data_IF_189943808690
#
_entry.id   IF_189943808690
#
_cell.length_a   1.000
_cell.length_b   1.000
_cell.length_c   1.000
_cell.angle_alpha   90.00
_cell.angle_beta   90.00
_cell.angle_gamma   90.00
#
_symmetry.space_group_name_H-M   'P 1'
#
loop_
_entity.id
_entity.type
_entity.pdbx_description
1 polymer ?
#
# COMPACT_ATOMS: atom_id res chain seq x y z
N UNK A 1 46.12 37.07 38.88
CA UNK A 1 46.96 37.40 37.17
C UNK A 1 45.35 37.13 36.37
N UNK A 2 45.13 38.32 35.74
CA UNK A 2 44.19 38.32 34.42
C UNK A 2 44.61 37.56 33.21
N UNK A 3 44.11 37.22 32.35
CA UNK A 3 43.80 37.38 30.98
C UNK A 3 43.04 36.46 30.39
N UNK A 4 41.65 36.81 30.06
CA UNK A 4 41.06 37.54 28.42
C UNK A 4 41.54 36.75 27.57
N UNK A 5 40.31 36.25 27.24
CA UNK A 5 39.91 36.68 25.99
C UNK A 5 40.70 36.05 24.46
N UNK A 6 39.63 35.37 23.90
CA UNK A 6 39.18 35.87 22.38
C UNK A 6 38.04 35.30 21.45
N UNK A 7 37.05 35.41 21.44
CA UNK A 7 35.50 35.27 20.02
C UNK A 7 36.58 35.97 19.33
N UNK A 8 36.32 35.02 17.53
CA UNK A 8 36.60 35.22 16.59
C UNK A 8 34.91 34.84 15.63
N UNK A 9 34.21 35.11 15.55
CA UNK A 9 33.25 34.87 14.43
C UNK A 9 34.05 35.01 12.97
N UNK A 10 33.48 34.51 12.05
CA UNK A 10 33.56 34.52 10.61
C UNK A 10 32.02 34.13 9.41
N UNK A 11 31.19 35.32 9.72
CA UNK A 11 30.49 35.62 8.93
C UNK A 11 31.38 35.18 7.26
N UNK A 12 30.64 35.15 6.34
CA UNK A 12 30.54 35.71 5.23
C UNK A 12 29.02 35.26 4.04
N UNK A 13 27.85 36.39 4.05
CA UNK A 13 26.88 36.65 3.55
C UNK A 13 27.55 36.54 1.95
N UNK A 14 27.21 35.83 0.69
CA UNK A 14 26.44 36.32 -0.30
C UNK A 14 26.39 35.90 -0.86
N UNK A 15 24.71 36.20 -1.62
CA UNK A 15 23.40 36.15 -2.31
C UNK A 15 23.55 35.85 -3.85
N UNK A 16 22.70 35.50 -4.39
CA UNK A 16 22.27 35.49 -5.85
C UNK A 16 21.01 34.84 -6.00
N UNK A 17 19.65 35.15 -6.37
CA UNK A 17 18.55 34.41 -6.75
C UNK A 17 18.67 34.28 -8.55
N UNK A 18 17.79 33.46 -8.86
CA UNK A 18 17.32 33.68 -10.15
C UNK A 18 16.00 32.61 -10.50
N UNK A 19 15.48 33.12 -11.45
CA UNK A 19 14.28 33.02 -11.19
C UNK A 19 13.08 31.35 -12.25
N UNK A 20 12.34 31.08 -11.72
CA UNK A 20 11.26 30.00 -12.81
C UNK A 20 11.29 30.11 -13.74
N UNK A 21 11.47 28.88 -14.73
CA UNK A 21 10.79 28.89 -15.96
C UNK A 21 10.08 27.56 -16.15
N UNK A 22 9.13 26.82 -16.39
CA UNK A 22 8.73 25.38 -16.54
C UNK A 22 9.15 25.15 -18.07
N UNK A 23 9.68 24.02 -18.83
CA UNK A 23 9.82 23.52 -19.65
C UNK A 23 8.65 22.38 -20.14
N UNK A 24 7.45 21.71 -20.64
CA UNK A 24 7.01 21.04 -20.65
C UNK A 24 7.67 20.65 -22.16
N UNK A 25 8.19 19.37 -22.41
CA UNK A 25 8.32 18.49 -24.01
C UNK A 25 7.72 17.09 -23.92
N UNK A 26 6.44 16.80 -23.98
CA UNK A 26 5.86 15.84 -24.17
C UNK A 26 6.96 15.27 -26.16
N UNK A 27 7.28 14.08 -25.89
CA UNK A 27 7.38 13.31 -26.69
C UNK A 27 7.34 11.70 -26.60
N UNK A 28 6.12 11.30 -27.26
CA UNK A 28 6.00 9.91 -27.34
C UNK A 28 6.26 9.30 -29.03
N UNK A 29 7.29 8.81 -29.13
CA UNK A 29 7.51 7.92 -29.80
C UNK A 29 7.47 6.52 -29.76
N UNK A 30 6.31 5.41 -30.29
CA UNK A 30 5.92 4.19 -29.96
C UNK A 30 6.96 3.65 -31.09
N UNK A 31 8.02 2.93 -30.97
CA UNK A 31 9.18 1.85 -32.11
C UNK A 31 7.88 0.95 -32.14
N UNK A 32 7.64 0.69 -33.33
CA UNK A 32 6.92 -0.64 -33.31
C UNK A 32 7.91 -1.34 -34.21
N UNK A 33 8.21 -2.97 -33.59
CA UNK A 33 8.87 -3.69 -34.45
C UNK A 33 7.72 -4.30 -35.62
N UNK A 34 9.06 -4.51 -36.62
CA UNK A 34 8.58 -5.90 -37.48
C UNK A 34 9.89 -5.68 -38.42
N UNK A 35 10.33 -6.97 -38.34
CA UNK A 35 11.64 -7.24 -39.69
C UNK A 35 11.15 -7.81 -40.59
N UNK A 36 12.12 -7.81 -41.55
CA UNK A 36 12.53 -8.54 -43.27
C UNK A 36 12.21 -7.61 -43.92
N UNK A 37 12.87 -7.26 -45.00
CA UNK A 37 12.97 -6.87 -46.82
C UNK A 37 13.80 -7.76 -47.06
N UNK A 38 14.47 -8.29 -48.34
CA UNK A 38 13.66 -7.89 -49.24
C UNK A 38 13.35 -8.01 -50.83
N UNK A 39 12.87 -7.86 -51.66
CA UNK A 39 13.46 -8.03 -53.49
C UNK A 39 12.16 -8.51 -54.33
N UNK A 40 11.88 -7.67 -55.74
CA UNK A 40 11.73 -7.85 -56.43
C UNK A 40 10.18 -7.96 -57.20
N UNK A 41 10.08 -7.27 -57.93
CA UNK A 41 9.10 -7.10 -59.42
C UNK A 41 8.34 -7.87 -60.20
N UNK A 42 7.65 -7.90 -61.11
CA UNK A 42 6.60 -6.84 -61.03
C UNK A 42 5.47 -7.64 -61.47
N UNK A 43 3.84 -7.32 -61.96
CA UNK A 43 3.27 -6.86 -63.02
C UNK A 43 2.24 -6.18 -63.41
N UNK A 44 1.69 -5.73 -64.38
CA UNK A 44 -0.11 -5.32 -64.90
C UNK A 44 -1.11 -4.84 -64.32
N UNK A 45 -1.15 -3.50 -64.52
CA UNK A 45 -2.41 -3.26 -65.09
C UNK A 45 -4.22 -2.81 -64.91
N UNK A 46 -3.50 -1.57 -64.91
CA UNK A 46 -5.44 -0.60 -65.53
C UNK A 46 -6.10 -0.37 -64.28
N UNK A 47 -6.96 1.05 -64.54
CA UNK A 47 -6.85 2.53 -64.62
C UNK A 47 -7.42 3.50 -63.85
N UNK A 48 -7.15 4.68 -63.68
CA UNK A 48 -7.71 5.78 -63.05
C UNK A 48 -9.08 6.07 -63.47
N UNK A 49 -9.95 6.72 -62.12
CA UNK A 49 -11.03 7.93 -62.75
C UNK A 49 -11.56 8.28 -61.02
N UNK A 50 -12.10 8.82 -60.70
CA UNK A 50 -11.35 10.22 -59.92
C UNK A 50 -11.94 10.44 -58.29
N UNK A 51 -10.81 10.88 -57.23
CA UNK A 51 -11.13 11.98 -56.41
C UNK A 51 -12.33 12.17 -55.99
N UNK A 52 -12.87 11.65 -55.31
CA UNK A 52 -14.11 12.09 -53.89
C UNK A 52 -13.50 12.82 -53.19
N UNK A 53 -14.29 13.84 -52.88
CA UNK A 53 -14.08 14.59 -51.67
C UNK A 53 -14.71 14.62 -50.24
N UNK A 54 -13.66 14.57 -49.22
CA UNK A 54 -13.88 14.56 -48.08
C UNK A 54 -15.14 15.08 -47.04
N UNK A 55 -16.22 14.71 -46.90
CA UNK A 55 -17.16 15.34 -45.93
C UNK A 55 -16.51 15.97 -44.59
N UNK A 56 -17.02 16.86 -44.74
CA UNK A 56 -16.75 18.00 -43.11
C UNK A 56 -16.86 17.14 -41.84
N UNK A 57 -16.05 17.70 -40.62
CA UNK A 57 -15.66 16.90 -39.42
C UNK A 57 -17.28 17.42 -38.84
N UNK A 58 -17.72 16.44 -38.73
CA UNK A 58 -18.89 15.85 -37.82
C UNK A 58 -18.26 15.87 -35.87
N UNK A 59 -19.18 16.69 -35.73
CA UNK A 59 -18.94 17.08 -34.07
C UNK A 59 -18.27 15.48 -32.80
N UNK A 60 -18.03 15.74 -32.68
CA UNK A 60 -17.41 15.07 -31.25
C UNK A 60 -18.69 14.41 -30.65
N UNK A 61 -18.89 12.91 -30.73
CA UNK A 61 -19.68 12.26 -29.66
C UNK A 61 -19.21 12.45 -28.19
N UNK A 62 -19.71 12.68 -27.36
CA UNK A 62 -19.78 13.09 -26.06
C UNK A 62 -18.90 11.12 -24.98
N UNK A 63 -17.50 11.20 -24.48
CA UNK A 63 -17.66 10.44 -24.12
C UNK A 63 -18.56 8.89 -23.77
N UNK A 64 -18.68 7.40 -24.29
CA UNK A 64 -19.26 7.12 -23.77
C UNK A 64 -19.62 6.81 -22.26
N UNK A 65 -20.08 6.48 -21.35
CA UNK A 65 -20.48 6.19 -19.93
C UNK A 65 -18.91 4.60 -19.74
N UNK A 66 -18.32 5.24 -18.54
CA UNK A 66 -17.60 3.88 -18.69
C UNK A 66 -18.51 2.68 -18.56
N UNK A 67 -17.82 1.58 -18.25
CA UNK A 67 -19.16 -0.02 -18.24
C UNK A 67 -18.81 -0.01 -17.21
N UNK A 68 -20.20 -0.37 -16.63
CA UNK A 68 -20.60 -0.47 -15.08
C UNK A 68 -19.37 -1.32 -14.49
N UNK A 69 -19.01 -0.75 -13.54
CA UNK A 69 -18.00 -1.74 -12.90
C UNK A 69 -18.54 -3.05 -12.17
N UNK A 70 -17.84 -3.96 -12.97
CA UNK A 70 -18.64 -5.94 -12.50
C UNK A 70 -19.31 -5.83 -11.42
N UNK A 71 -19.93 -6.41 -10.56
CA UNK A 71 -20.67 -6.43 -9.43
C UNK A 71 -19.57 -6.69 -8.19
N UNK A 72 -18.90 -5.84 -7.75
CA UNK A 72 -17.76 -6.05 -6.94
C UNK A 72 -18.03 -7.41 -5.79
N UNK A 73 -17.09 -8.46 -5.25
CA UNK A 73 -17.49 -9.37 -4.26
C UNK A 73 -18.07 -8.33 -2.87
N UNK A 74 -18.45 -9.38 -1.93
CA UNK A 74 -18.93 -8.92 -0.85
C UNK A 74 -17.92 -8.51 -0.13
N UNK A 75 -16.96 -8.61 -0.28
CA UNK A 75 -15.41 -8.22 0.22
C UNK A 75 -14.97 -6.93 -0.23
N UNK A 76 -14.87 -6.84 -1.38
CA UNK A 76 -14.43 -5.82 -2.19
C UNK A 76 -15.43 -4.67 -1.89
N UNK A 77 -17.07 -4.37 -1.63
CA UNK A 77 -17.45 -3.81 -1.44
C UNK A 77 -17.24 -3.51 0.28
N UNK A 78 -16.92 -4.10 0.99
CA UNK A 78 -16.46 -3.99 2.39
C UNK A 78 -15.42 -3.34 2.47
N UNK A 79 -14.47 -3.22 1.40
CA UNK A 79 -13.13 -2.77 1.42
C UNK A 79 -13.01 -0.62 1.67
N UNK A 80 -12.34 -0.04 2.44
CA UNK A 80 -12.23 1.11 2.23
C UNK A 80 -12.37 1.18 0.82
N UNK A 81 -12.71 2.72 -0.17
CA UNK A 81 -12.56 3.57 -1.63
C UNK A 81 -12.22 4.91 -0.85
N UNK A 82 -11.64 5.16 -1.98
CA UNK A 82 -11.50 7.13 -2.41
C UNK A 82 -13.36 7.65 -2.16
N UNK A 83 -12.87 8.83 -0.89
CA UNK A 83 -14.39 9.50 -0.81
C UNK A 83 -14.77 8.60 0.92
N UNK A 84 -14.34 7.41 1.05
CA UNK A 84 -15.05 6.95 2.41
C UNK A 84 -14.06 7.70 4.06
N UNK A 85 -13.11 8.61 4.02
CA UNK A 85 -12.25 9.02 4.66
C UNK A 85 -12.11 10.50 4.49
N UNK A 86 -12.51 11.27 5.17
CA UNK A 86 -11.52 12.72 5.17
C UNK A 86 -10.21 12.85 5.22
N UNK A 87 -9.55 13.83 4.42
CA UNK A 87 -8.06 13.67 4.91
C UNK A 87 -7.77 12.85 4.56
N UNK A 88 -8.32 11.71 4.01
CA UNK A 88 -6.77 10.48 3.08
C UNK A 88 -6.97 10.34 2.00
N UNK A 89 -6.46 9.64 1.22
CA UNK A 89 -5.89 9.01 0.04
C UNK A 89 -6.01 7.49 0.35
N UNK A 90 -7.40 7.24 -0.45
CA UNK A 90 -6.92 5.50 -0.56
C UNK A 90 -7.25 5.14 -1.47
N UNK A 91 -6.16 4.12 -2.13
CA UNK A 91 -5.66 3.20 -3.35
C UNK A 91 -5.97 2.19 -3.15
N UNK A 92 -6.32 1.52 -4.00
CA UNK A 92 -6.11 -0.43 -4.39
C UNK A 92 -4.84 -0.73 -4.24
N UNK A 93 -3.43 0.32 -4.40
CA UNK A 93 -2.15 -0.34 -3.75
C UNK A 93 -2.02 -0.55 -2.50
N UNK A 94 -2.17 -1.54 -1.81
CA UNK A 94 -2.13 -1.51 -0.19
C UNK A 94 -0.75 -2.00 0.06
N UNK A 95 0.15 -2.90 -0.97
CA UNK A 95 0.82 -3.60 -1.38
C UNK A 95 2.56 -2.40 -1.40
N UNK A 96 3.49 -2.65 -0.54
CA UNK A 96 4.50 -1.91 -0.80
C UNK A 96 5.13 -2.27 -2.08
N UNK A 97 5.41 -1.98 -3.25
CA UNK A 97 5.93 -2.66 -4.45
C UNK A 97 7.37 -3.27 -4.08
N UNK A 98 8.31 -2.79 -3.48
CA UNK A 98 9.39 -3.19 -3.22
C UNK A 98 9.30 -3.96 -2.39
N UNK A 99 8.38 -4.68 -2.04
CA UNK A 99 8.36 -5.76 -0.64
C UNK A 99 8.31 -7.15 -1.51
N UNK A 100 9.06 -8.15 -1.16
CA UNK A 100 9.11 -9.78 -1.63
C UNK A 100 7.65 -10.31 -1.74
N UNK A 101 7.12 -10.76 -2.71
CA UNK A 101 6.01 -11.94 -2.95
C UNK A 101 6.17 -13.53 -2.06
N UNK A 102 5.14 -13.50 -1.70
CA UNK A 102 5.05 -14.57 -0.87
C UNK A 102 4.98 -14.72 0.38
N UNK A 103 4.65 -16.29 1.14
CA UNK A 103 4.52 -16.22 2.23
C UNK A 103 6.08 -16.11 3.32
N UNK A 104 6.25 -15.00 4.09
CA UNK A 104 7.31 -15.19 4.87
C UNK A 104 7.28 -16.44 6.18
N UNK A 105 8.46 -16.68 6.11
CA UNK A 105 9.07 -17.96 7.21
C UNK A 105 9.81 -17.65 8.07
N UNK A 106 8.87 -17.80 9.48
CA UNK A 106 9.92 -17.32 11.16
C UNK A 106 10.75 -18.15 11.28
N UNK A 107 11.98 -18.09 11.89
CA UNK A 107 12.74 -18.90 12.30
C UNK A 107 11.90 -19.61 13.91
N UNK A 108 10.76 -19.48 14.67
CA UNK A 108 10.05 -19.59 15.06
C UNK A 108 8.77 -19.64 14.86
N UNK A 109 8.45 -21.31 14.99
CA UNK A 109 6.24 -21.36 14.77
C UNK A 109 5.57 -20.80 15.27
N UNK A 110 5.97 -20.28 16.40
CA UNK A 110 5.28 -19.39 17.63
C UNK A 110 4.76 -18.25 16.56
N UNK A 111 6.07 -17.73 16.22
CA UNK A 111 5.90 -16.24 15.69
C UNK A 111 5.63 -16.39 13.96
N UNK A 112 4.99 -17.10 13.62
CA UNK A 112 4.30 -17.40 12.45
C UNK A 112 3.47 -16.45 12.18
N UNK A 113 2.06 -16.57 12.95
CA UNK A 113 1.55 -15.67 12.63
C UNK A 113 1.60 -14.26 12.84
N UNK A 114 2.93 -13.82 13.46
CA UNK A 114 3.14 -12.33 13.30
C UNK A 114 3.85 -12.49 12.03
N UNK A 115 4.86 -12.87 11.43
CA UNK A 115 5.24 -13.33 10.28
C UNK A 115 4.37 -13.01 9.28
N UNK A 116 3.05 -13.62 9.42
CA UNK A 116 2.15 -13.89 7.81
C UNK A 116 1.47 -12.47 8.03
N UNK A 117 0.77 -11.75 8.89
CA UNK A 117 0.28 -10.27 9.14
C UNK A 117 1.12 -9.36 8.45
N UNK A 118 2.35 -9.41 8.50
CA UNK A 118 3.33 -8.25 7.40
C UNK A 118 2.87 -8.51 6.16
N UNK A 119 2.41 -9.88 5.44
CA UNK A 119 2.23 -9.56 4.19
C UNK A 119 1.03 -8.94 3.23
N UNK A 120 1.03 -9.27 2.18
CA UNK A 120 -0.22 -8.62 1.06
C UNK A 120 -1.23 -10.12 1.72
N UNK A 121 -1.00 -10.78 2.26
CA UNK A 121 -2.20 -12.29 2.39
C UNK A 121 -1.63 -12.95 3.77
N UNK A 122 -2.05 -12.06 4.64
CA UNK A 122 -1.95 -11.98 5.87
C UNK A 122 -2.29 -13.04 7.17
N UNK A 123 -2.78 -14.14 6.34
CA UNK A 123 -2.76 -15.82 6.66
C UNK A 123 -3.29 -16.04 5.42
N UNK A 124 -2.35 -17.78 5.41
CA UNK A 124 -2.69 -18.71 4.59
C UNK A 124 -4.53 -19.03 4.58
N UNK A 125 -5.12 -19.15 5.81
CA UNK A 125 -6.69 -19.82 5.75
C UNK A 125 -7.50 -18.74 5.39
N UNK A 126 -6.91 -17.44 4.96
CA UNK A 126 -7.83 -16.26 4.44
C UNK A 126 -8.65 -17.46 2.31
N UNK A 127 -9.78 -17.24 2.19
CA UNK A 127 -9.97 -17.46 1.22
C UNK A 127 -10.54 -16.52 0.24
N UNK A 128 -10.51 -14.73 0.58
CA UNK A 128 -10.47 -14.23 -0.13
C UNK A 128 -9.58 -13.25 0.51
N UNK A 129 -9.07 -12.30 -0.48
CA UNK A 129 -8.45 -11.03 1.02
C UNK A 129 -8.47 -9.75 -0.31
N UNK A 130 -8.72 -8.44 0.29
CA UNK A 130 -9.09 -7.11 -0.69
C UNK A 130 -8.06 -5.90 0.27
N UNK A 131 -6.83 -5.57 -0.92
CA UNK A 131 -5.77 -4.94 0.30
C UNK A 131 -6.38 -3.08 -0.43
N UNK A 132 -5.77 -2.12 0.57
CA UNK A 132 -5.85 -0.88 -0.07
C UNK A 132 -4.89 -0.05 0.99
N UNK A 133 -4.18 0.80 0.43
CA UNK A 133 -3.36 1.68 0.90
C UNK A 133 -4.05 2.88 1.19
N UNK A 134 -3.83 3.68 2.29
CA UNK A 134 -4.36 4.35 2.92
C UNK A 134 -3.44 5.66 3.19
N UNK A 135 -3.03 6.38 2.97
CA UNK A 135 -2.16 7.66 3.21
C UNK A 135 -3.16 8.96 3.82
N UNK A 136 -2.48 9.10 4.62
CA UNK A 136 -3.32 10.20 5.54
C UNK A 136 -2.81 12.03 5.14
N UNK A 137 -3.55 12.35 4.70
CA UNK A 137 -3.40 14.38 4.37
C UNK A 137 -3.27 15.21 5.30
N UNK A 138 -3.61 14.17 6.85
CA UNK A 138 -3.51 15.11 8.45
C UNK A 138 -2.38 14.91 8.87
N UNK A 139 -1.69 14.31 8.70
CA UNK A 139 -0.70 13.69 9.23
C UNK A 139 0.94 13.48 8.52
N UNK A 140 1.57 14.02 8.24
CA UNK A 140 2.71 13.91 7.08
C UNK A 140 3.44 12.27 7.15
N UNK A 141 3.70 11.60 6.05
CA UNK A 141 3.97 10.18 6.20
C UNK A 141 3.44 8.93 6.83
N UNK A 142 2.24 9.75 7.51
CA UNK A 142 1.63 8.35 8.04
C UNK A 142 1.16 7.76 6.81
N UNK A 143 1.18 6.22 6.71
CA UNK A 143 1.07 5.91 6.03
C UNK A 143 0.18 4.01 6.20
N UNK A 144 -0.77 3.75 6.16
CA UNK A 144 -1.55 2.25 6.72
C UNK A 144 -1.99 1.69 5.33
N UNK A 145 -1.47 0.66 5.60
CA UNK A 145 -1.78 -1.14 4.99
C UNK A 145 -2.88 -1.51 5.71
N UNK A 146 -4.17 -1.91 4.89
CA UNK A 146 -5.17 -2.26 5.31
C UNK A 146 -5.13 -3.20 4.51
N UNK A 147 -5.88 -4.67 5.33
CA UNK A 147 -6.49 -5.87 4.18
C UNK A 147 -7.85 -5.91 5.29
N UNK A 148 -8.77 -6.38 4.23
CA UNK A 148 -10.04 -6.95 5.01
C UNK A 148 -9.84 -8.91 4.36
N UNK A 149 -10.03 -9.88 5.25
CA UNK A 149 -10.42 -10.93 4.52
C UNK A 149 -11.48 -11.57 5.33
N UNK A 150 -11.59 -13.02 4.20
CA UNK A 150 -12.89 -13.42 4.40
C UNK A 150 -12.68 -15.01 4.65
N UNK A 151 -12.99 -15.62 5.73
CA UNK A 151 -12.68 -16.67 6.48
C UNK A 151 -13.54 -17.84 6.34
N UNK A 152 -13.45 -19.30 7.10
CA UNK A 152 -14.90 -19.88 7.27
C UNK A 152 -14.68 -18.79 9.44
N UNK A 153 -16.01 -19.00 9.56
CA UNK A 153 -15.84 -18.51 11.59
C UNK A 153 -14.85 -19.03 12.24
N UNK A 154 -14.60 -20.47 12.75
CA UNK A 154 -13.74 -20.83 13.20
C UNK A 154 -12.42 -20.78 12.48
N UNK A 155 -11.96 -20.54 11.63
CA UNK A 155 -10.61 -20.11 11.23
C UNK A 155 -10.46 -18.65 11.49
N UNK A 156 -11.28 -17.58 10.93
CA UNK A 156 -11.13 -16.41 11.75
C UNK A 156 -11.07 -16.35 13.55
N UNK A 157 -12.08 -17.04 14.40
CA UNK A 157 -11.65 -17.50 15.45
C UNK A 157 -10.55 -17.57 15.93
N UNK A 158 -9.75 -18.66 15.49
CA UNK A 158 -8.60 -19.29 15.88
C UNK A 158 -6.86 -18.56 15.46
N UNK A 159 -7.28 -17.76 14.01
CA UNK A 159 -6.18 -16.38 13.81
C UNK A 159 -6.06 -16.10 15.03
N UNK A 160 -7.13 -15.10 15.19
CA UNK A 160 -7.03 -14.17 16.66
C UNK A 160 -6.80 -14.94 18.11
N UNK A 161 -6.97 -16.45 18.37
CA UNK A 161 -6.05 -16.92 19.20
C UNK A 161 -4.56 -16.97 18.98
N UNK A 162 -4.31 -17.70 17.93
CA UNK A 162 -3.28 -17.52 17.38
C UNK A 162 -2.20 -15.96 17.16
N UNK A 163 -2.62 -15.29 16.75
CA UNK A 163 -1.84 -13.66 17.28
C UNK A 163 -1.88 -13.14 18.79
N UNK A 164 -2.65 -13.34 19.32
CA UNK A 164 -2.27 -12.90 21.58
C UNK A 164 -1.37 -14.12 21.97
N UNK A 165 -1.04 -15.65 21.17
CA UNK A 165 -0.48 -16.19 21.78
C UNK A 165 0.79 -15.69 21.27
N UNK A 166 0.98 -15.49 19.55
CA UNK A 166 2.22 -15.26 19.54
C UNK A 166 2.85 -13.84 19.71
N UNK A 167 2.23 -12.82 20.14
CA UNK A 167 2.30 -11.67 20.56
C UNK A 167 3.07 -11.65 21.94
N UNK A 168 2.40 -12.34 22.97
CA UNK A 168 2.46 -13.17 24.21
C UNK A 168 4.15 -13.80 23.96
N UNK A 169 4.37 -14.24 23.68
CA UNK A 169 5.37 -15.34 23.55
C UNK A 169 6.67 -15.10 22.20
N UNK A 170 6.61 -13.89 21.08
CA UNK A 170 7.48 -13.20 20.61
C UNK A 170 8.00 -11.86 21.00
N UNK A 171 7.41 -11.50 22.22
CA UNK A 171 7.99 -10.18 22.84
C UNK A 171 9.53 -9.94 22.50
N UNK A 172 10.38 -10.70 22.75
CA UNK A 172 12.20 -10.55 22.40
C UNK A 172 12.30 -10.31 21.02
N UNK A 173 10.94 -10.90 20.21
CA UNK A 173 11.60 -10.78 19.12
C UNK A 173 11.84 -12.02 18.16
N UNK A 174 12.05 -11.67 16.67
CA UNK A 174 12.14 -13.28 16.19
C UNK A 174 12.24 -13.13 14.42
N UNK A 175 13.24 -13.65 13.49
CA UNK A 175 13.21 -13.26 12.21
C UNK A 175 12.64 -14.03 11.06
N UNK A 176 12.33 -13.66 10.01
CA UNK A 176 11.22 -14.26 9.14
C UNK A 176 12.01 -13.87 7.89
N UNK A 177 11.85 -14.87 6.97
CA UNK A 177 12.29 -15.19 5.66
C UNK A 177 11.42 -14.95 4.68
N UNK A 178 11.53 -14.34 3.13
CA UNK A 178 10.68 -14.30 2.01
C UNK A 178 12.01 -14.19 1.15
N UNK A 179 11.87 -15.13 0.12
CA UNK A 179 12.46 -15.35 -1.17
C UNK A 179 13.98 -14.88 -0.68
N UNK A 180 14.11 -15.44 0.51
CA UNK A 180 15.53 -15.05 0.28
C UNK A 180 16.22 -13.90 1.02
N UNK A 181 15.14 -12.95 1.49
CA UNK A 181 15.53 -11.63 1.84
C UNK A 181 14.77 -12.17 3.27
N UNK A 182 15.75 -12.19 4.68
CA UNK A 182 15.62 -11.80 6.06
C UNK A 182 15.06 -10.51 6.40
N UNK A 183 14.09 -10.33 7.62
CA UNK A 183 14.08 -8.99 8.47
C UNK A 183 14.08 -9.52 9.95
N UNK A 184 14.15 -8.77 10.43
CA UNK A 184 13.78 -9.07 11.97
C UNK A 184 12.77 -8.16 12.57
N UNK A 185 12.14 -8.69 13.27
CA UNK A 185 10.82 -8.47 13.87
C UNK A 185 11.44 -7.97 15.53
N UNK A 186 11.47 -7.33 16.15
CA UNK A 186 11.78 -6.89 17.73
C UNK A 186 10.77 -5.95 18.23
N UNK A 187 11.03 -5.92 19.73
CA UNK A 187 10.10 -4.85 20.37
C UNK A 187 8.76 -5.27 20.27
N UNK A 188 8.51 -6.53 20.00
CA UNK A 188 7.18 -6.93 19.78
C UNK A 188 6.00 -6.92 21.47
N UNK A 189 5.42 -6.00 21.30
CA UNK A 189 4.47 -5.32 22.28
C UNK A 189 2.94 -5.08 22.37
N UNK A 190 2.62 -5.81 23.32
CA UNK A 190 0.68 -5.71 22.86
C UNK A 190 0.54 -4.23 23.18
N UNK A 191 -0.51 -3.30 22.45
CA UNK A 191 -0.73 -2.45 22.59
C UNK A 191 -2.15 -2.09 22.79
N UNK A 192 -2.63 -1.43 24.11
CA UNK A 192 -4.58 -1.53 24.33
C UNK A 192 -4.84 -0.97 22.98
N UNK A 193 -5.88 -1.49 22.13
CA UNK A 193 -6.97 -0.22 21.13
C UNK A 193 -8.29 -0.65 21.24
N UNK A 194 -9.23 0.07 21.13
CA UNK A 194 -10.53 -0.30 21.41
C UNK A 194 -10.80 0.13 19.91
N UNK A 195 -12.20 -0.85 19.57
CA UNK A 195 -12.90 -1.49 18.29
C UNK A 195 -14.34 -1.34 18.48
N UNK A 196 -15.22 -1.34 17.59
CA UNK A 196 -16.61 -1.89 17.63
C UNK A 196 -16.53 -3.48 16.88
N UNK A 197 -15.58 -3.94 16.88
CA UNK A 197 -15.37 -5.25 16.14
C UNK A 197 -15.70 -6.42 17.33
N UNK A 198 -15.93 -7.43 17.18
CA UNK A 198 -16.38 -8.52 17.82
C UNK A 198 -15.20 -8.85 19.09
N UNK A 199 -13.89 -8.46 18.56
CA UNK A 199 -12.76 -9.22 19.25
C UNK A 199 -11.81 -7.98 18.57
N UNK A 200 -10.62 -7.66 19.03
CA UNK A 200 -8.71 -7.54 18.49
C UNK A 200 -8.08 -7.99 18.98
N UNK A 201 -6.54 -7.79 18.45
CA UNK A 201 -5.74 -8.04 18.73
C UNK A 201 -4.27 -6.91 18.29
N UNK A 202 -3.93 -6.11 19.26
CA UNK A 202 -2.85 -5.14 18.84
C UNK A 202 -1.70 -4.69 19.11
N UNK A 203 -0.71 -4.40 18.66
CA UNK A 203 0.82 -4.74 19.01
C UNK A 203 1.27 -3.13 18.27
N UNK A 204 2.96 -3.20 19.02
CA UNK A 204 3.80 -2.64 18.08
C UNK A 204 4.95 -3.45 17.81
N UNK A 205 5.92 -3.23 17.26
CA UNK A 205 7.16 -3.53 16.59
C UNK A 205 8.12 -2.79 15.80
N UNK A 206 9.52 -3.17 16.12
CA UNK A 206 10.48 -2.82 14.94
C UNK A 206 10.86 -3.40 14.06
N UNK A 207 10.16 -3.56 12.72
CA UNK A 207 10.79 -3.98 11.87
C UNK A 207 11.79 -3.68 11.31
N UNK A 208 12.82 -4.40 10.67
CA UNK A 208 14.09 -4.53 9.87
C UNK A 208 13.80 -5.51 8.91
N UNK A 209 14.20 -4.78 7.36
CA UNK A 209 14.67 -5.32 6.67
C UNK A 209 15.66 -4.07 5.39
N UNK A 210 16.47 -5.23 4.63
CA UNK A 210 17.25 -4.38 3.82
C UNK A 210 18.30 -2.83 4.65
N UNK A 211 18.28 -3.13 5.67
CA UNK A 211 19.19 -2.20 6.34
C UNK A 211 18.22 -0.71 7.15
N UNK A 212 16.97 -0.87 6.68
CA UNK A 212 16.40 -0.04 6.96
C UNK A 212 15.34 -0.20 8.47
N UNK A 213 15.46 0.07 9.19
CA UNK A 213 14.10 -0.24 10.68
C UNK A 213 12.76 0.79 10.95
N UNK A 214 11.99 0.31 10.80
CA UNK A 214 10.29 1.25 10.74
C UNK A 214 10.09 0.77 12.42
N UNK A 215 8.87 1.51 12.58
CA UNK A 215 8.40 1.69 13.58
C UNK A 215 6.99 1.70 13.42
N UNK A 216 6.10 0.18 13.77
CA UNK A 216 5.19 -0.45 12.99
C UNK A 216 4.00 -0.20 14.49
N UNK A 217 2.85 -0.21 13.99
CA UNK A 217 1.48 -0.63 14.90
C UNK A 217 0.77 -1.11 13.62
N UNK A 218 0.35 -2.77 14.60
CA UNK A 218 -0.65 -3.19 13.85
C UNK A 218 -2.13 -2.93 14.96
N UNK A 219 -3.30 -3.35 14.17
CA UNK A 219 -4.25 -3.63 14.73
C UNK A 219 -5.00 -4.65 14.18
N UNK A 220 -5.47 -5.77 14.53
CA UNK A 220 -6.02 -6.79 13.95
C UNK A 220 -7.59 -6.95 14.47
N UNK A 221 -8.60 -6.90 13.91
CA UNK A 221 -10.15 -6.94 14.06
C UNK A 221 -10.76 -7.94 13.45
N UNK A 222 -11.58 -9.18 14.19
CA UNK A 222 -12.51 -9.33 13.63
C UNK A 222 -13.77 -9.18 13.93
N UNK A 223 -14.43 -9.51 12.99
CA UNK A 223 -16.38 -9.24 12.88
C UNK A 223 -17.13 -10.72 12.03
N UNK A 224 -17.75 -11.41 12.97
CA UNK A 224 -18.14 -12.62 12.53
C UNK A 224 -16.91 -13.80 11.74
N UNK A 225 -17.06 -13.87 10.68
CA UNK A 225 -15.64 -14.40 9.38
C UNK A 225 -14.82 -13.90 8.46
N UNK A 226 -15.23 -12.47 9.14
CA UNK A 226 -14.12 -11.38 8.04
C UNK A 226 -13.00 -10.35 9.10
N UNK A 227 -11.95 -10.61 8.79
CA UNK A 227 -10.56 -9.88 9.77
C UNK A 227 -10.39 -9.05 9.06
N UNK A 228 -10.13 -8.00 9.20
CA UNK A 228 -9.29 -6.64 9.34
C UNK A 228 -8.49 -6.79 9.86
N UNK A 229 -6.91 -6.26 8.89
CA UNK A 229 -5.50 -6.09 9.42
C UNK A 229 -5.35 -4.48 8.99
N UNK A 230 -4.72 -3.34 9.63
CA UNK A 230 -4.73 -2.51 9.73
C UNK A 230 -2.75 -2.40 10.34
N UNK A 231 -2.09 -1.99 9.38
CA UNK A 231 -0.73 -1.29 9.90
C UNK A 231 -0.05 0.00 9.56
N UNK A 232 -0.10 0.45 10.72
CA UNK A 232 0.15 1.98 10.47
C UNK A 232 1.65 1.83 10.34
N UNK A 233 2.62 2.93 9.84
CA UNK A 233 4.01 3.24 9.75
C UNK A 233 4.18 4.32 9.02
N UNK A 234 4.99 5.09 9.59
CA UNK A 234 5.59 6.60 8.58
C UNK A 234 6.05 6.03 7.83
N UNK A 235 6.16 6.94 6.71
CA UNK A 235 7.04 6.21 5.22
C UNK A 235 7.74 7.88 5.09
N UNK A 236 7.65 9.12 5.90
CA UNK A 236 8.73 10.11 5.42
C UNK A 236 9.73 9.95 7.01
N UNK A 237 9.51 9.84 8.10
CA UNK A 237 10.72 9.35 8.97
C UNK A 237 9.95 7.66 9.45
N UNK A 238 10.77 7.02 9.23
CA UNK A 238 10.80 5.25 9.79
C UNK A 238 10.51 4.92 11.39
N UNK A 239 11.69 5.48 11.58
CA UNK A 239 11.80 5.74 13.25
C UNK A 239 10.82 6.35 13.82
N UNK A 240 9.57 7.29 13.61
CA UNK A 240 8.99 7.68 13.94
C UNK A 240 7.40 7.17 14.27
N UNK A 241 7.00 6.81 15.42
CA UNK A 241 5.89 6.19 16.14
C UNK A 241 4.59 6.63 15.42
N UNK A 242 4.59 5.91 14.07
CA UNK A 242 3.24 6.03 13.86
C UNK A 242 1.99 4.89 14.66
N UNK A 243 0.54 5.31 14.98
CA UNK A 243 -0.79 4.60 15.08
C UNK A 243 -1.73 4.79 14.23
N UNK A 244 -2.26 3.11 14.12
CA UNK A 244 -3.89 3.40 13.53
C UNK A 244 -4.65 4.47 13.70
N UNK A 245 -5.07 5.53 13.15
CA UNK A 245 -6.27 5.84 13.34
C UNK A 245 -7.39 5.46 13.86
N UNK A 246 -8.40 6.07 14.99
CA UNK A 246 -9.86 5.30 15.17
C UNK A 246 -10.72 5.58 13.98
N UNK A 247 -10.75 6.88 13.19
CA UNK A 247 -11.34 6.77 12.61
C UNK A 247 -11.31 5.74 11.25
N UNK A 248 -10.07 5.43 11.06
CA UNK A 248 -9.76 4.58 10.09
C UNK A 248 -10.35 2.86 10.42
N UNK A 249 -10.37 2.49 11.14
CA UNK A 249 -10.67 1.56 12.01
C UNK A 249 -12.26 1.68 11.98
N UNK A 250 -12.69 2.47 12.53
CA UNK A 250 -14.16 2.81 12.32
C UNK A 250 -15.03 2.36 11.44
N UNK A 251 -14.37 3.23 10.59
CA UNK A 251 -14.86 3.49 9.52
C UNK A 251 -14.45 1.77 8.48
N UNK A 252 -13.99 1.15 8.00
CA UNK A 252 -13.52 0.25 7.96
C UNK A 252 -14.70 -1.33 8.71
N UNK A 253 -14.52 -1.18 9.61
CA UNK A 253 -15.78 -1.97 10.42
C UNK A 253 -17.24 -1.10 10.13
N UNK A 254 -17.19 -0.25 10.11
CA UNK A 254 -18.80 -0.01 9.10
C UNK A 254 -19.04 -0.34 8.10
N UNK A 255 -17.91 -0.26 6.69
CA UNK A 255 -18.24 -0.91 6.09
C UNK A 255 -18.79 -2.18 5.85
N UNK A 256 -18.19 -3.21 6.32
CA UNK A 256 -18.31 -4.88 6.75
C UNK A 256 -19.71 -4.61 7.40
N UNK A 257 -20.03 -3.97 8.19
CA UNK A 257 -21.20 -4.18 8.84
C UNK A 257 -22.12 -3.80 7.65
N UNK A 258 -21.94 -2.77 6.70
CA UNK A 258 -23.12 -2.72 5.76
C UNK A 258 -22.91 -3.47 4.61
N UNK A 259 -21.91 -4.31 4.29
CA UNK A 259 -21.57 -5.46 3.36
C UNK A 259 -22.17 -6.08 3.16
N UNK A 260 -22.50 -6.71 5.05
CA UNK A 260 -22.97 -8.24 5.62
C UNK A 260 -24.53 -8.07 5.21
#
# INVERSE_FOLDING_TARGET
>A
MRMKARFTARTWTRTAGVALLPALLLAATGCGGAADGPGTAPDAKAPASPRATPPPAGSAAPPAPASPKSAASKLERSALEQGDLDGYQISAQGKNPNAPSGQPQADRKACQPLADVMGDKPDPAAKETVNRGVGSQKQVGLAISASVSAYAEADAEHLMDRLRDAVAECGTGFTATVQKQTGSYRDVKPLAYKTGGDENVSWTTTATAAGVSAQVHLVVVRQGATVVRLMALNVADAAKKAQVPQEVADKQLEKIRKAD
#
